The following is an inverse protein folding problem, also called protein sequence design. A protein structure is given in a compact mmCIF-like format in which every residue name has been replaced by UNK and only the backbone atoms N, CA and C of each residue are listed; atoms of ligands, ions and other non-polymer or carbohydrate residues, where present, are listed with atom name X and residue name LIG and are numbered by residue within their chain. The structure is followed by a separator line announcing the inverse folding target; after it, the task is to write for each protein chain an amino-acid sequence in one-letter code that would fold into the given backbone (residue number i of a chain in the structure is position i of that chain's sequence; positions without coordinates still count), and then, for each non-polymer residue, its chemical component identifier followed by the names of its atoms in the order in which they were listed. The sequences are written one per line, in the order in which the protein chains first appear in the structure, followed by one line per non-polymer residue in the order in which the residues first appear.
data_IF_793233172661
#
_entry.id   IF_793233172661
#
_cell.length_a   1.000
_cell.length_b   1.000
_cell.length_c   1.000
_cell.angle_alpha   90.00
_cell.angle_beta   90.00
_cell.angle_gamma   90.00
#
_symmetry.space_group_name_H-M   'P 1'
#
loop_
_entity.id
_entity.type
_entity.pdbx_description
1 polymer ?
#
# COMPACT_ATOMS: atom_id res chain seq x y z
N UNK A 1 15.18 13.09 -23.39
CA UNK A 1 14.94 11.95 -22.60
C UNK A 1 15.10 12.25 -20.87
N UNK A 2 16.41 12.43 -20.67
CA UNK A 2 16.69 12.74 -19.94
C UNK A 2 16.02 13.81 -18.61
N UNK A 3 15.73 14.97 -19.08
CA UNK A 3 14.46 15.97 -18.70
C UNK A 3 13.22 15.41 -18.36
N UNK A 4 13.19 14.32 -19.39
CA UNK A 4 11.14 13.50 -18.89
C UNK A 4 11.37 12.65 -17.98
N UNK A 5 13.16 11.56 -17.86
CA UNK A 5 13.09 11.10 -16.20
C UNK A 5 12.68 11.86 -15.27
N UNK A 6 13.90 13.13 -15.34
CA UNK A 6 13.38 14.39 -14.01
C UNK A 6 12.42 14.55 -14.09
N UNK A 7 11.23 15.04 -14.77
CA UNK A 7 10.07 15.66 -14.72
C UNK A 7 9.02 14.09 -14.18
N UNK A 8 9.67 13.31 -14.64
CA UNK A 8 8.43 12.11 -13.94
C UNK A 8 8.82 11.57 -12.52
N UNK A 9 10.07 12.06 -12.09
CA UNK A 9 10.55 11.50 -10.61
C UNK A 9 10.07 13.08 -9.97
N UNK A 10 10.48 14.27 -10.37
CA UNK A 10 9.52 15.07 -9.34
C UNK A 10 8.19 15.38 -9.57
N UNK A 11 7.54 14.45 -10.47
CA UNK A 11 5.85 14.60 -10.21
C UNK A 11 5.44 13.57 -9.28
N UNK A 12 6.65 12.45 -9.27
CA UNK A 12 6.27 11.61 -8.47
C UNK A 12 6.03 12.09 -6.61
N UNK A 13 7.40 12.83 -6.69
CA UNK A 13 7.47 13.51 -5.15
C UNK A 13 6.80 14.54 -4.75
N UNK A 14 6.29 15.38 -5.71
CA UNK A 14 4.44 16.65 -5.36
C UNK A 14 3.53 15.74 -5.16
N UNK A 15 3.39 14.34 -6.14
CA UNK A 15 2.73 13.27 -5.49
C UNK A 15 2.38 12.99 -3.95
N UNK A 16 3.62 12.47 -3.45
CA UNK A 16 3.65 11.83 -2.57
C UNK A 16 3.52 12.61 -1.03
N UNK A 17 3.89 14.10 -1.37
CA UNK A 17 4.16 15.26 -0.30
C UNK A 17 2.82 15.41 -0.06
N UNK A 18 2.02 15.81 -1.32
CA UNK A 18 0.50 16.26 -1.39
C UNK A 18 -0.58 15.08 -0.71
N UNK A 19 -0.18 13.91 -0.75
CA UNK A 19 -0.38 12.88 -0.08
C UNK A 19 -0.43 12.62 1.80
N UNK A 20 0.85 13.16 1.91
CA UNK A 20 1.36 13.06 3.36
C UNK A 20 0.30 14.11 3.90
N UNK A 21 -0.38 15.11 3.96
CA UNK A 21 -1.22 16.19 4.09
C UNK A 21 -2.77 14.96 4.05
N UNK A 22 -3.22 14.46 3.72
CA UNK A 22 -4.43 13.92 3.46
C UNK A 22 -4.58 12.37 3.67
N UNK A 23 -3.65 11.70 3.28
CA UNK A 23 -3.97 10.16 3.47
C UNK A 23 -3.52 9.31 4.86
N UNK A 24 -2.65 10.34 5.88
CA UNK A 24 -2.16 9.64 6.97
C UNK A 24 -3.35 8.80 7.48
N UNK A 25 -4.48 9.73 8.09
CA UNK A 25 -5.88 9.09 8.70
C UNK A 25 -6.33 8.49 8.29
N UNK A 26 -6.59 8.21 6.86
CA UNK A 26 -6.86 6.88 6.09
C UNK A 26 -6.44 5.78 6.03
N UNK A 27 -5.32 5.90 6.08
CA UNK A 27 -4.65 4.94 5.99
C UNK A 27 -4.56 4.13 7.64
N UNK A 28 -4.28 5.03 8.59
CA UNK A 28 -4.26 4.75 9.79
C UNK A 28 -6.07 3.94 10.45
N UNK A 29 -6.49 4.59 9.43
CA UNK A 29 -8.47 3.76 9.83
C UNK A 29 -8.15 2.23 9.17
N UNK A 30 -7.37 2.88 7.64
CA UNK A 30 -7.96 0.81 6.86
C UNK A 30 -7.09 -0.17 7.62
N UNK A 31 -5.64 0.51 8.03
CA UNK A 31 -4.59 -0.91 9.07
C UNK A 31 -5.57 -0.83 9.91
N UNK A 32 -5.73 -0.61 10.73
CA UNK A 32 -7.14 -0.53 12.14
C UNK A 32 -8.39 -1.67 11.89
N UNK A 33 -9.07 -1.18 10.61
CA UNK A 33 -9.73 -2.50 10.18
C UNK A 33 -9.30 -3.63 9.93
N UNK A 34 -7.95 -3.38 9.06
CA UNK A 34 -7.20 -4.98 8.95
C UNK A 34 -7.56 -5.66 10.05
N UNK A 35 -6.41 -4.88 11.04
CA UNK A 35 -5.62 -5.47 12.20
C UNK A 35 -7.33 -6.35 12.74
N UNK A 36 -8.16 -5.43 13.07
CA UNK A 36 -9.43 -6.32 13.79
C UNK A 36 -10.26 -7.63 12.90
N UNK A 37 -10.06 -7.67 12.18
CA UNK A 37 -10.60 -7.98 10.66
C UNK A 37 -9.61 -9.42 11.18
N UNK A 38 -8.23 -9.36 11.53
CA UNK A 38 -7.52 -10.35 11.44
C UNK A 38 -7.36 -11.00 12.55
N UNK A 39 -7.75 -10.26 14.01
CA UNK A 39 -7.58 -10.59 15.16
C UNK A 39 -9.24 -11.42 15.46
N UNK A 40 -9.71 -10.99 14.47
CA UNK A 40 -11.69 -11.57 14.57
C UNK A 40 -11.68 -12.61 13.82
N UNK A 41 -10.32 -14.06 13.34
CA UNK A 41 -10.24 -14.73 12.19
C UNK A 41 -11.01 -14.40 11.12
N UNK A 42 -10.85 -13.45 10.62
CA UNK A 42 -11.13 -13.28 9.51
C UNK A 42 -10.50 -13.19 8.61
N UNK A 43 -10.62 -13.11 7.18
CA UNK A 43 -9.20 -12.93 6.40
C UNK A 43 -9.58 -11.67 5.12
N UNK A 44 -8.60 -11.59 5.12
CA UNK A 44 -8.36 -9.99 3.72
C UNK A 44 -8.11 -10.29 2.12
N UNK A 45 -9.07 -9.92 1.41
CA UNK A 45 -9.14 -10.56 0.37
C UNK A 45 -8.51 -9.27 -0.66
N UNK A 46 -7.53 -9.37 -1.88
CA UNK A 46 -7.30 -8.15 -2.57
C UNK A 46 -7.83 -8.28 -3.79
N UNK A 47 -7.84 -7.73 -4.79
CA UNK A 47 -8.48 -7.38 -6.18
C UNK A 47 -8.15 -6.39 -7.28
N UNK A 48 -7.80 -6.14 -7.93
CA UNK A 48 -7.51 -5.22 -9.31
C UNK A 48 -7.02 -5.23 -10.30
N UNK A 49 -6.85 -5.04 -11.39
CA UNK A 49 -6.70 -4.55 -12.62
C UNK A 49 -5.62 -4.02 -13.35
N UNK A 50 -4.43 -4.40 -13.73
CA UNK A 50 -3.21 -4.06 -14.72
C UNK A 50 -2.61 -3.89 -13.64
N UNK A 51 -1.76 -2.81 -13.24
CA UNK A 51 -1.15 -2.55 -12.72
C UNK A 51 -1.49 -2.84 -10.86
N UNK A 52 -2.44 -2.77 -10.56
CA UNK A 52 -2.89 -2.58 -9.22
C UNK A 52 -3.57 -4.43 -9.18
N UNK A 53 -3.39 -5.16 -10.38
CA UNK A 53 -2.89 -6.50 -9.70
C UNK A 53 -2.23 -7.16 -9.35
N UNK A 54 -1.10 -6.19 -10.04
CA UNK A 54 0.52 -6.60 -9.41
C UNK A 54 0.40 -5.45 -7.67
N UNK A 55 0.10 -4.64 -7.16
CA UNK A 55 -0.51 -4.60 -5.59
C UNK A 55 -0.87 -4.95 -4.96
N UNK A 56 -1.94 -5.78 -5.70
CA UNK A 56 -3.26 -6.53 -4.97
C UNK A 56 -1.92 -7.71 -4.37
N UNK A 57 -1.82 -8.58 -5.37
CA UNK A 57 -0.59 -10.13 -4.91
C UNK A 57 0.31 -9.31 -4.33
N UNK A 58 0.95 -8.25 -4.61
CA UNK A 58 1.98 -7.75 -3.58
C UNK A 58 2.09 -7.88 -2.29
N UNK A 59 0.50 -7.22 -2.14
CA UNK A 59 0.42 -7.37 -0.67
C UNK A 59 -0.14 -8.59 -0.11
N UNK A 60 -0.93 -9.46 -0.64
CA UNK A 60 -1.53 -10.69 -0.32
C UNK A 60 -0.30 -11.09 -0.12
N UNK A 61 0.58 -11.08 -0.56
CA UNK A 61 2.22 -11.86 -0.39
C UNK A 61 2.56 -11.95 0.72
N UNK A 62 2.82 -10.51 1.32
CA UNK A 62 2.90 -9.91 2.32
C UNK A 62 2.23 -10.15 3.71
N UNK A 63 1.18 -10.79 3.20
CA UNK A 63 0.26 -11.12 4.12
C UNK A 63 0.68 -12.70 4.32
N UNK A 64 0.04 -13.01 3.35
CA UNK A 64 0.60 -14.71 4.01
C UNK A 64 1.94 -15.47 4.26
N UNK A 65 3.06 -14.65 3.56
CA UNK A 65 4.74 -14.71 3.78
C UNK A 65 5.29 -14.12 4.91
N UNK A 66 5.82 -12.64 3.95
CA UNK A 66 6.73 -11.94 5.74
C UNK A 66 6.79 -10.92 4.84
N UNK A 67 6.63 -9.84 5.94
CA UNK A 67 6.91 -8.36 5.20
C UNK A 67 7.93 -7.63 5.67
N UNK A 68 8.48 -7.30 6.91
CA UNK A 68 9.85 -6.27 7.66
C UNK A 68 10.30 -7.76 8.70
N UNK A 69 9.19 -7.98 9.92
CA UNK A 69 9.73 -8.73 10.35
C UNK A 69 8.80 -10.00 10.91
N UNK A 70 9.42 -10.46 11.86
CA UNK A 70 8.68 -12.26 11.82
C UNK A 70 7.26 -11.48 12.27
N UNK A 71 6.65 -12.50 12.51
CA UNK A 71 5.31 -12.21 13.42
C UNK A 71 5.58 -13.53 14.54
N UNK A 72 5.25 -12.66 15.74
CA UNK A 72 5.60 -13.66 17.00
C UNK A 72 4.86 -15.04 16.69
#
# INVERSE_FOLDING_TARGET
MLERIKECCTQSIHTKIDALETLPPSIEKAAMMMVSCLLGDGKILTCGNGGSAGDAQHFSSELLNRYETERP
#
